data_IF_364888739073
#
_entry.id   IF_364888739073
#
_cell.length_a   1.000
_cell.length_b   1.000
_cell.length_c   1.000
_cell.angle_alpha   90.00
_cell.angle_beta   90.00
_cell.angle_gamma   90.00
#
_symmetry.space_group_name_H-M   'P 1'
#
loop_
_entity.id
_entity.type
_entity.pdbx_description
1 polymer ?
#
# COMPACT_ATOMS: atom_id res chain seq x y z
N UNK A 1 -11.85 7.79 -1.26
CA UNK A 1 -12.23 8.55 -0.39
C UNK A 1 -10.84 9.00 0.26
N UNK A 2 -10.66 10.05 0.37
CA UNK A 2 -9.30 10.62 0.93
C UNK A 2 -9.41 10.72 2.78
N UNK A 3 -8.65 10.32 3.05
CA UNK A 3 -8.49 9.67 4.69
C UNK A 3 -7.61 10.58 5.27
N UNK A 4 -7.51 11.49 6.34
CA UNK A 4 -6.43 12.22 7.03
C UNK A 4 -5.26 11.26 7.49
N UNK A 5 -4.14 12.05 7.08
CA UNK A 5 -2.65 11.51 6.97
C UNK A 5 -1.96 11.57 8.22
N UNK A 6 -2.51 12.46 9.13
CA UNK A 6 -2.23 12.51 10.37
C UNK A 6 -3.30 11.93 11.32
N UNK A 7 -2.78 11.33 12.10
CA UNK A 7 -3.48 9.96 13.20
C UNK A 7 -2.80 10.02 14.34
N UNK A 8 -3.43 9.48 15.73
CA UNK A 8 -3.14 9.43 16.87
C UNK A 8 -3.13 7.43 17.13
N UNK A 9 -3.80 7.63 16.43
CA UNK A 9 -3.78 5.66 16.33
C UNK A 9 -3.38 4.86 15.14
N UNK A 10 -3.13 3.61 15.38
CA UNK A 10 -2.00 2.84 14.81
C UNK A 10 -3.62 1.99 13.75
N UNK A 11 -2.91 1.47 12.46
CA UNK A 11 -3.89 0.69 11.58
C UNK A 11 -3.52 -0.90 11.63
N UNK A 12 -3.73 -1.45 13.04
CA UNK A 12 -3.52 -2.85 13.36
C UNK A 12 -1.87 -3.11 13.16
N UNK A 13 -0.62 -2.34 13.27
CA UNK A 13 0.72 -2.89 13.48
C UNK A 13 0.75 -2.98 12.30
N UNK A 14 0.16 -2.50 10.94
CA UNK A 14 0.51 -2.29 9.67
C UNK A 14 2.14 -1.70 9.14
N UNK A 15 2.68 -1.42 9.96
CA UNK A 15 3.91 -0.96 9.99
C UNK A 15 4.50 0.24 10.87
N UNK A 16 5.99 0.36 11.07
CA UNK A 16 6.48 1.85 11.82
C UNK A 16 5.80 2.83 11.47
N UNK A 17 5.72 3.81 12.31
CA UNK A 17 4.91 5.21 12.11
C UNK A 17 5.64 6.50 12.20
N UNK A 18 6.16 7.45 11.34
CA UNK A 18 6.70 8.83 11.56
C UNK A 18 6.05 9.44 12.48
N UNK A 19 6.63 10.00 13.37
CA UNK A 19 6.21 10.97 14.19
C UNK A 19 5.77 12.38 13.91
N UNK A 20 4.91 13.19 14.34
CA UNK A 20 4.84 14.10 14.11
C UNK A 20 4.25 15.09 15.05
N UNK A 21 4.92 15.99 14.94
CA UNK A 21 5.40 17.27 16.43
C UNK A 21 5.73 18.12 15.99
N UNK A 22 5.50 19.10 16.65
CA UNK A 22 5.66 20.53 16.71
C UNK A 22 6.38 21.14 17.84
N UNK A 23 6.69 20.55 19.01
CA UNK A 23 7.94 20.21 19.98
C UNK A 23 9.09 20.54 19.21
N UNK A 24 10.33 21.57 19.76
CA UNK A 24 11.06 21.68 19.54
C UNK A 24 12.40 20.34 19.49
N UNK A 25 13.61 20.27 18.60
CA UNK A 25 13.95 18.94 18.74
C UNK A 25 15.41 18.99 19.97
N UNK A 26 15.68 20.74 19.83
CA UNK A 26 16.78 20.60 20.58
C UNK A 26 16.08 20.25 22.16
N UNK A 27 15.17 21.44 22.68
CA UNK A 27 14.50 21.51 23.84
C UNK A 27 13.34 20.75 23.63
N UNK A 28 13.04 19.55 23.87
CA UNK A 28 12.16 18.79 23.47
C UNK A 28 11.21 18.55 24.93
N UNK A 29 10.29 19.35 25.58
CA UNK A 29 9.75 18.95 26.96
C UNK A 29 9.57 17.36 27.42
N UNK A 30 10.10 16.97 28.77
CA UNK A 30 9.85 15.76 29.56
C UNK A 30 8.87 15.93 29.97
N UNK A 31 8.49 14.67 30.75
CA UNK A 31 7.48 14.76 31.80
C UNK A 31 8.08 13.86 32.90
N UNK A 32 7.68 13.85 34.26
CA UNK A 32 8.58 13.40 35.12
C UNK A 32 8.98 11.76 35.36
N UNK A 33 8.65 11.21 34.08
CA UNK A 33 9.28 9.78 33.70
C UNK A 33 10.47 9.99 32.70
N UNK A 34 10.75 11.30 32.40
CA UNK A 34 11.89 11.44 31.40
C UNK A 34 11.53 11.55 30.12
N UNK A 35 10.39 10.70 29.71
CA UNK A 35 9.82 10.63 28.32
C UNK A 35 9.30 12.51 27.72
N UNK A 36 8.87 11.83 26.34
CA UNK A 36 8.17 13.42 25.38
C UNK A 36 6.75 13.44 26.42
N UNK A 37 6.67 14.69 26.41
CA UNK A 37 5.56 15.48 27.34
C UNK A 37 4.65 15.96 25.98
N UNK A 38 4.38 14.91 25.50
CA UNK A 38 3.18 15.25 23.79
C UNK A 38 2.10 15.83 24.76
N UNK A 39 1.61 15.99 26.23
CA UNK A 39 0.12 17.24 26.48
C UNK A 39 0.69 18.68 26.14
N UNK A 40 2.46 19.13 25.49
CA UNK A 40 2.53 20.31 25.38
C UNK A 40 2.76 20.36 23.63
N UNK A 41 2.61 19.41 22.89
CA UNK A 41 2.43 19.49 21.74
C UNK A 41 1.30 19.90 20.79
N UNK A 42 1.52 20.22 20.09
CA UNK A 42 -0.18 20.64 19.02
C UNK A 42 -1.39 19.88 19.51
N UNK A 43 -1.20 18.54 19.21
CA UNK A 43 -2.70 17.75 19.23
C UNK A 43 -2.46 17.08 20.60
N UNK A 44 -1.64 17.93 21.63
CA UNK A 44 -1.83 16.93 23.22
C UNK A 44 -2.09 15.71 23.35
N UNK A 45 -1.45 14.89 22.65
CA UNK A 45 -0.93 13.62 22.64
C UNK A 45 -0.16 13.13 20.71
N UNK A 46 0.32 11.57 21.49
CA UNK A 46 1.47 11.58 20.48
C UNK A 46 0.82 11.45 19.28
N UNK A 47 0.91 11.84 18.27
CA UNK A 47 0.71 11.63 16.87
C UNK A 47 1.68 11.21 15.77
N UNK A 48 1.13 10.45 14.64
CA UNK A 48 2.15 10.05 13.65
C UNK A 48 1.63 10.21 12.35
N UNK A 49 1.84 10.04 11.05
CA UNK A 49 1.74 9.74 9.40
C UNK A 49 1.40 8.41 9.58
N UNK A 50 0.14 7.97 9.15
CA UNK A 50 -0.82 7.30 8.87
C UNK A 50 0.24 5.50 8.01
N UNK A 51 -0.33 5.04 8.51
CA UNK A 51 0.83 3.80 7.49
C UNK A 51 -0.41 3.31 6.70
N UNK A 52 -1.65 3.30 7.26
CA UNK A 52 -2.70 2.90 6.16
C UNK A 52 -4.55 3.51 6.14
N UNK A 53 -5.27 4.48 5.09
CA UNK A 53 -6.45 4.71 5.62
C UNK A 53 -7.14 3.92 5.56
N UNK A 54 -7.41 2.24 6.08
CA UNK A 54 -8.50 1.63 6.18
C UNK A 54 -9.15 1.87 8.07
N UNK A 55 -8.39 2.62 8.85
CA UNK A 55 -8.66 2.48 10.12
C UNK A 55 -9.97 3.65 10.03
N UNK A 56 -9.89 5.08 9.12
CA UNK A 56 -10.84 5.62 8.98
C UNK A 56 -11.89 5.67 8.08
N UNK A 57 -11.30 4.91 7.23
CA UNK A 57 -11.97 4.16 5.85
C UNK A 57 -13.52 3.14 6.43
N UNK A 58 -13.11 2.39 7.12
CA UNK A 58 -14.30 1.31 7.66
C UNK A 58 -15.44 2.32 8.49
N UNK A 59 -14.91 3.10 9.07
CA UNK A 59 -16.01 4.39 9.89
C UNK A 59 -16.93 4.37 8.64
N UNK A 60 -16.89 4.62 7.34
CA UNK A 60 -17.76 5.19 6.16
C UNK A 60 -18.22 4.01 5.60
N UNK A 61 -17.64 2.72 5.51
CA UNK A 61 -17.61 1.20 4.73
C UNK A 61 -18.95 1.02 5.73
N UNK A 62 -19.18 1.08 6.90
CA UNK A 62 -20.46 0.66 7.58
C UNK A 62 -21.48 1.96 7.33
N UNK A 63 -21.40 3.02 6.77
CA UNK A 63 -22.70 3.82 6.31
C UNK A 63 -22.60 3.69 5.16
N UNK A 64 -21.78 3.37 3.99
CA UNK A 64 -21.97 3.66 1.79
C UNK A 64 -22.22 2.05 1.81
N UNK A 65 -21.72 0.64 2.60
CA UNK A 65 -21.22 -0.25 2.48
C UNK A 65 -20.73 -0.56 1.52
N UNK A 66 -19.92 0.02 0.64
CA UNK A 66 -18.33 -0.16 -0.23
C UNK A 66 -18.10 1.00 -0.45
N UNK A 67 -16.55 1.36 -0.31
CA UNK A 67 -15.74 2.24 -0.58
C UNK A 67 -14.35 2.10 -0.84
N UNK A 68 -13.66 3.06 -1.22
CA UNK A 68 -11.99 2.61 -1.22
C UNK A 68 -11.39 4.24 -0.89
N UNK A 69 -10.05 3.65 -0.33
CA UNK A 69 -9.40 4.72 -0.16
C UNK A 69 -8.46 4.99 -0.62
N UNK A 70 -7.65 6.39 -1.46
CA UNK A 70 -6.69 6.06 -2.08
C UNK A 70 -5.74 7.60 -1.76
N UNK A 71 -4.81 7.08 -1.45
CA UNK A 71 -4.26 8.67 -0.61
C UNK A 71 -2.47 7.74 -0.34
N UNK A 72 -1.46 8.89 -0.06
CA UNK A 72 -0.40 8.74 0.71
C UNK A 72 -0.52 7.43 2.27
N UNK A 73 0.42 6.85 1.69
CA UNK A 73 1.04 5.84 3.21
C UNK A 73 2.14 6.21 3.55
N UNK A 74 2.68 6.08 4.84
CA UNK A 74 3.65 6.32 5.31
C UNK A 74 4.05 5.29 6.03
N UNK A 75 5.67 4.62 5.99
CA UNK A 75 6.18 3.90 6.84
C UNK A 75 7.49 4.03 6.97
N UNK A 76 8.30 3.67 8.26
CA UNK A 76 9.90 4.58 8.84
C UNK A 76 9.97 2.67 9.01
N UNK A 77 10.09 2.04 8.26
CA UNK A 77 10.31 0.55 8.45
C UNK A 77 12.09 0.61 7.39
N UNK A 78 12.99 0.48 8.69
CA UNK A 78 14.40 0.51 7.46
C UNK A 78 15.09 -0.12 6.94
N UNK A 79 14.23 -0.44 5.01
CA UNK A 79 14.43 -1.48 4.37
C UNK A 79 14.69 -0.96 3.09
N UNK A 80 15.89 -1.39 2.77
CA UNK A 80 17.33 -1.04 1.73
C UNK A 80 16.91 -2.06 0.63
N UNK A 81 15.37 -2.41 -0.08
CA UNK A 81 15.17 -2.96 -1.04
C UNK A 81 14.41 -2.17 -2.28
N UNK A 82 14.44 -1.86 -3.24
CA UNK A 82 14.03 -1.90 -4.49
C UNK A 82 12.43 -1.30 -4.37
N UNK A 83 11.83 -2.21 -3.17
CA UNK A 83 10.34 -2.11 -4.12
C UNK A 83 9.88 -1.47 -2.02
N UNK A 84 10.70 -0.71 -1.37
CA UNK A 84 10.33 -0.09 -0.03
C UNK A 84 10.43 1.69 -0.22
N UNK A 85 9.72 1.82 -0.12
CA UNK A 85 9.56 3.27 -0.45
C UNK A 85 8.68 3.87 1.39
N UNK A 86 9.24 5.01 1.86
CA UNK A 86 8.77 5.40 3.14
C UNK A 86 7.28 6.17 2.95
N UNK A 87 7.23 6.64 1.69
CA UNK A 87 5.70 7.39 1.53
C UNK A 87 5.31 6.73 0.18
N UNK A 88 4.14 6.31 -0.19
CA UNK A 88 3.36 5.43 -1.58
C UNK A 88 2.11 5.52 -1.46
N UNK A 89 1.45 5.64 -2.41
CA UNK A 89 0.04 5.46 -2.78
C UNK A 89 -0.39 3.83 -2.77
N UNK A 90 -1.82 3.82 -1.86
CA UNK A 90 -2.15 2.28 -1.34
C UNK A 90 -4.03 2.96 -2.18
N UNK A 91 -4.45 1.65 -2.98
CA UNK A 91 -6.16 1.42 -3.00
C UNK A 91 -6.51 0.44 -2.14
N UNK A 92 -7.20 1.29 -1.00
CA UNK A 92 -7.86 0.18 0.06
C UNK A 92 -8.88 -0.29 -0.17
N UNK A 93 -9.72 -1.24 -0.86
CA UNK A 93 -11.07 -1.02 -0.77
C UNK A 93 -11.69 -1.93 0.71
N UNK A 94 -12.89 -1.14 1.24
CA UNK A 94 -13.57 -1.66 2.13
C UNK A 94 -14.96 -1.75 1.78
N UNK A 95 -14.88 -3.33 1.87
CA UNK A 95 -16.26 -3.66 1.43
C UNK A 95 -17.34 -3.92 3.14
N UNK A 96 -18.58 -3.44 3.20
CA UNK A 96 -18.74 -3.97 4.65
C UNK A 96 -19.56 -5.19 4.22
N UNK A 97 -19.75 -6.20 5.03
CA UNK A 97 -20.55 -7.39 5.17
C UNK A 97 -19.94 -8.39 4.11
N UNK A 98 -18.77 -8.34 3.34
CA UNK A 98 -18.33 -9.27 2.71
C UNK A 98 -17.29 -10.35 3.49
N UNK A 99 -17.44 -11.88 3.35
CA UNK A 99 -16.84 -12.45 3.97
C UNK A 99 -15.07 -12.85 3.16
N UNK A 100 -14.56 -13.67 3.46
CA UNK A 100 -12.91 -14.51 3.27
C UNK A 100 -13.72 -14.53 1.43
N UNK A 101 -14.73 -15.58 1.22
CA UNK A 101 -14.56 -15.78 -0.40
C UNK A 101 -15.20 -14.64 -0.95
N UNK A 102 -16.21 -13.69 -0.77
CA UNK A 102 -16.23 -12.50 -1.59
C UNK A 102 -15.33 -11.39 -1.40
N UNK A 103 -14.08 -11.20 -0.57
CA UNK A 103 -13.09 -10.76 -0.70
C UNK A 103 -12.13 -11.04 -1.58
N UNK A 104 -11.63 -12.38 -1.87
CA UNK A 104 -10.83 -13.40 -3.08
C UNK A 104 -11.99 -12.77 -4.09
N UNK A 105 -13.21 -13.12 -4.42
CA UNK A 105 -13.75 -12.47 -5.59
C UNK A 105 -13.05 -11.15 -6.35
N UNK A 106 -13.64 -10.08 -5.21
CA UNK A 106 -12.84 -9.08 -5.40
C UNK A 106 -11.49 -8.42 -5.99
N UNK A 107 -10.44 -9.48 -5.21
CA UNK A 107 -9.16 -9.21 -5.61
C UNK A 107 -8.98 -9.93 -6.51
N UNK A 108 -9.44 -10.88 -7.53
CA UNK A 108 -9.12 -11.28 -8.58
C UNK A 108 -9.93 -10.03 -9.47
N UNK A 109 -11.18 -9.91 -9.37
CA UNK A 109 -12.06 -8.96 -10.48
C UNK A 109 -10.85 -7.56 -10.40
N UNK A 110 -10.23 -7.20 -9.35
CA UNK A 110 -9.59 -6.11 -9.74
C UNK A 110 -8.06 -6.03 -10.23
N UNK A 111 -7.53 -7.23 -10.04
CA UNK A 111 -6.12 -7.82 -10.39
C UNK A 111 -6.71 -7.40 -11.52
N UNK A 112 -6.88 -8.50 -12.09
CA UNK A 112 -7.93 -8.68 -13.88
C UNK A 112 -8.09 -7.56 -14.28
N UNK A 113 -8.94 -6.45 -13.88
CA UNK A 113 -9.61 -5.51 -14.12
C UNK A 113 -7.92 -4.39 -14.49
N UNK A 114 -7.80 -3.89 -13.72
CA UNK A 114 -6.51 -3.62 -13.69
C UNK A 114 -5.00 -4.03 -15.17
N UNK A 115 -4.79 -5.11 -15.21
CA UNK A 115 -3.77 -5.90 -16.27
C UNK A 115 -4.57 -5.62 -17.52
N UNK A 116 -5.92 -5.81 -17.69
CA UNK A 116 -6.80 -5.53 -18.99
C UNK A 116 -6.65 -3.89 -19.11
N UNK A 117 -7.16 -3.09 -17.84
CA UNK A 117 -7.25 -1.98 -18.16
C UNK A 117 -5.62 -1.28 -18.76
N UNK A 118 -4.46 -1.81 -18.07
CA UNK A 118 -3.16 -1.41 -18.53
C UNK A 118 -2.41 -1.73 -19.91
N UNK A 119 -2.82 -3.42 -20.30
CA UNK A 119 -2.77 -3.55 -21.73
C UNK A 119 -3.34 -2.93 -22.79
N UNK A 120 -4.53 -2.12 -22.46
CA UNK A 120 -5.56 -1.35 -23.48
C UNK A 120 -4.84 -0.11 -23.49
N UNK A 121 -4.59 0.89 -22.49
CA UNK A 121 -4.47 2.18 -21.99
C UNK A 121 -3.12 2.95 -22.34
N UNK A 122 -2.08 1.92 -22.27
CA UNK A 122 -0.49 1.69 -21.74
C UNK A 122 0.32 0.86 -22.57
N UNK A 123 -0.23 0.61 -24.06
CA UNK A 123 0.74 -0.39 -24.83
C UNK A 123 1.82 -0.02 -24.94
N UNK A 124 2.37 1.48 -25.19
CA UNK A 124 3.63 1.94 -25.20
C UNK A 124 4.43 1.83 -23.67
N UNK A 125 3.94 1.85 -23.28
CA UNK A 125 4.53 1.52 -21.84
C UNK A 125 4.76 -0.11 -21.69
N UNK A 126 4.13 -0.17 -21.71
CA UNK A 126 4.34 -1.77 -21.32
C UNK A 126 5.33 -2.70 -22.69
N UNK A 127 5.81 -1.95 -23.94
CA UNK A 127 6.57 -2.66 -24.55
C UNK A 127 8.02 -2.26 -24.24
N UNK A 128 8.25 -0.70 -23.75
CA UNK A 128 9.36 0.05 -23.03
C UNK A 128 9.77 -0.90 -21.86
N UNK A 129 8.72 -1.60 -20.81
CA UNK A 129 9.15 -2.40 -19.59
C UNK A 129 9.21 -3.90 -19.88
N UNK A 130 8.91 -4.38 -21.46
CA UNK A 130 8.83 -5.98 -21.86
C UNK A 130 10.82 -5.39 -22.25
N UNK A 131 10.87 -4.89 -23.34
CA UNK A 131 12.22 -4.55 -23.45
C UNK A 131 13.38 -4.16 -22.49
N UNK A 132 12.65 -3.37 -21.61
CA UNK A 132 13.84 -3.76 -20.16
C UNK A 132 14.03 -4.58 -19.77
N UNK A 133 12.94 -4.99 -19.35
CA UNK A 133 13.26 -6.99 -18.87
C UNK A 133 13.71 -7.85 -19.50
N UNK A 134 13.42 -8.09 -20.80
CA UNK A 134 13.84 -9.02 -21.40
C UNK A 134 15.71 -8.61 -21.35
N UNK A 135 16.08 -7.38 -21.49
CA UNK A 135 17.82 -7.50 -21.24
C UNK A 135 18.19 -7.43 -20.18
N UNK A 136 17.52 -7.35 -19.03
CA UNK A 136 18.01 -7.71 -17.59
C UNK A 136 17.62 -9.02 -17.42
N UNK A 137 16.86 -9.57 -18.18
CA UNK A 137 16.69 -11.47 -17.99
C UNK A 137 18.23 -12.28 -18.61
N UNK A 138 18.68 -11.09 -20.06
CA UNK A 138 19.82 -11.28 -20.85
C UNK A 138 21.14 -11.65 -19.66
N UNK A 139 20.86 -10.79 -18.78
CA UNK A 139 22.24 -10.53 -18.06
C UNK A 139 22.38 -11.73 -16.77
N UNK A 140 21.64 -12.18 -17.33
CA UNK A 140 21.17 -13.77 -16.11
C UNK A 140 21.65 -14.86 -16.36
N UNK A 141 21.85 -15.60 -15.55
CA UNK A 141 22.46 -17.17 -15.83
C UNK A 141 21.13 -17.90 -16.37
N UNK A 142 21.45 -18.27 -17.62
CA UNK A 142 20.44 -19.17 -18.86
C UNK A 142 19.50 -20.26 -17.43
N UNK A 143 20.11 -20.52 -16.65
CA UNK A 143 19.04 -21.41 -15.67
C UNK A 143 18.22 -20.48 -14.70
N UNK A 144 18.50 -19.05 -14.74
CA UNK A 144 17.80 -18.47 -13.91
C UNK A 144 16.44 -17.51 -14.53
N UNK A 145 16.71 -17.65 -15.60
CA UNK A 145 15.85 -17.01 -17.02
C UNK A 145 14.22 -17.32 -16.83
N UNK A 146 13.77 -15.94 -16.57
CA UNK A 146 12.18 -16.62 -17.43
C UNK A 146 12.12 -16.86 -18.50
N UNK A 147 10.93 -18.24 -18.45
CA UNK A 147 10.23 -19.01 -19.84
C UNK A 147 9.62 -18.10 -20.18
N UNK A 148 8.79 -17.05 -19.58
CA UNK A 148 7.62 -16.20 -20.07
C UNK A 148 8.13 -14.67 -20.27
N UNK A 149 7.82 -14.04 -21.39
CA UNK A 149 7.62 -12.59 -21.34
C UNK A 149 6.76 -11.71 -20.46
N UNK A 150 6.85 -10.41 -20.84
CA UNK A 150 6.00 -10.01 -19.99
C UNK A 150 4.71 -10.10 -20.07
N UNK A 151 4.60 -9.74 -21.33
CA UNK A 151 3.08 -9.72 -21.77
C UNK A 151 2.44 -11.01 -21.98
N UNK A 152 3.14 -12.09 -21.90
CA UNK A 152 2.09 -13.53 -21.87
C UNK A 152 2.36 -13.77 -20.26
N UNK A 153 3.19 -13.11 -19.45
CA UNK A 153 2.86 -13.42 -17.97
C UNK A 153 1.32 -13.04 -17.52
N UNK A 154 1.51 -11.22 -18.41
CA UNK A 154 0.45 -10.60 -17.93
C UNK A 154 -1.34 -11.50 -18.67
N UNK A 155 -1.18 -11.86 -19.65
CA UNK A 155 -2.43 -12.72 -20.62
C UNK A 155 -2.39 -14.01 -19.71
N UNK A 156 -1.81 -15.07 -19.22
CA UNK A 156 -1.69 -16.10 -18.39
C UNK A 156 -2.76 -16.09 -17.78
N UNK A 157 -2.51 -14.89 -16.42
CA UNK A 157 -3.29 -13.99 -15.71
C UNK A 157 -4.57 -13.73 -15.81
N UNK A 158 -4.68 -13.08 -16.77
CA UNK A 158 -6.06 -12.69 -17.78
C UNK A 158 -6.91 -13.80 -17.89
N UNK A 159 -6.57 -15.01 -18.58
CA UNK A 159 -6.88 -16.29 -18.98
C UNK A 159 -7.00 -17.59 -18.08
N UNK A 160 -6.78 -17.19 -17.07
CA UNK A 160 -6.65 -18.31 -15.98
C UNK A 160 -7.84 -17.75 -14.35
N UNK A 161 -8.26 -18.56 -14.01
CA UNK A 161 -8.92 -18.01 -12.60
C UNK A 161 -7.73 -18.48 -11.51
N UNK A 162 -7.59 -17.40 -10.53
CA UNK A 162 -6.83 -17.41 -9.62
C UNK A 162 -6.78 -18.63 -8.41
N UNK A 163 -5.96 -19.56 -8.12
CA UNK A 163 -6.30 -20.50 -7.55
C UNK A 163 -6.36 -20.27 -5.80
N UNK A 164 -7.40 -20.40 -5.41
CA UNK A 164 -7.95 -20.77 -3.72
C UNK A 164 -7.21 -21.76 -2.68
N UNK A 165 -5.87 -21.21 -1.90
CA UNK A 165 -5.42 -21.89 -0.81
C UNK A 165 -5.58 -21.56 0.62
N UNK A 166 -5.84 -22.64 1.05
CA UNK A 166 -5.86 -22.58 2.83
C UNK A 166 -4.59 -22.41 3.23
#
# INVERSE_FOLDING_TARGET
MNTPIITGSDAEGAGEMFKVTALPFDNTPRNEEGKVDYKKDFFGKETNLTVSGQLEGETFAMALGQIYTFGPTFRAENSNTSRHLAEFWMIEPEVAFNDLDDNMDLAEDFIQYVIKYTMDKCPDDLKFLEGRLLDEEKQKPQAERSEMALLDKLNFVLENNFKRVS
#
